data_IF_198637593090
#
_entry.id   IF_198637593090
#
_cell.length_a   1.000
_cell.length_b   1.000
_cell.length_c   1.000
_cell.angle_alpha   90.00
_cell.angle_beta   90.00
_cell.angle_gamma   90.00
#
_symmetry.space_group_name_H-M   'P 1'
#
loop_
_entity.id
_entity.type
_entity.pdbx_description
1 polymer ?
#
# COMPACT_ATOMS: atom_id res chain seq x y z
N UNK A 1 -18.15 -1.85 12.79
CA UNK A 1 -19.17 -2.13 11.64
C UNK A 1 -17.99 -2.29 9.98
N UNK A 2 -17.14 -1.30 10.28
CA UNK A 2 -15.87 -0.49 9.22
C UNK A 2 -15.13 -1.87 8.28
N UNK A 3 -14.35 -2.74 9.60
CA UNK A 3 -13.56 -3.77 9.84
C UNK A 3 -14.35 -5.12 8.85
N UNK A 4 -14.98 -5.52 9.50
CA UNK A 4 -16.12 -6.41 9.20
C UNK A 4 -16.60 -6.35 7.44
N UNK A 5 -16.33 -5.40 7.06
CA UNK A 5 -16.75 -4.68 5.28
C UNK A 5 -15.11 -5.12 4.37
N UNK A 6 -14.14 -4.80 4.79
CA UNK A 6 -12.82 -4.65 4.33
C UNK A 6 -12.18 -6.21 4.45
N UNK A 7 -12.87 -6.77 5.32
CA UNK A 7 -12.34 -8.45 5.39
C UNK A 7 -12.90 -9.29 4.07
N UNK A 8 -14.54 -8.52 3.99
CA UNK A 8 -15.56 -9.14 2.80
C UNK A 8 -14.52 -8.91 1.73
N UNK A 9 -14.55 -7.36 1.29
CA UNK A 9 -14.05 -7.14 0.64
C UNK A 9 -12.67 -7.31 -0.69
N UNK A 10 -11.82 -7.97 0.74
CA UNK A 10 -10.22 -8.57 0.71
C UNK A 10 -10.40 -10.13 -0.04
N UNK A 11 -11.73 -10.62 0.44
CA UNK A 11 -12.31 -12.06 -0.08
C UNK A 11 -13.14 -11.99 -1.31
N UNK A 12 -13.33 -11.08 -2.09
CA UNK A 12 -14.01 -11.00 -3.34
C UNK A 12 -13.50 -9.47 -4.28
N UNK A 13 -12.20 -9.46 -4.02
CA UNK A 13 -11.40 -8.47 -4.64
C UNK A 13 -11.48 -8.97 -6.18
N UNK A 14 -11.78 -8.05 -7.10
CA UNK A 14 -11.47 -8.42 -8.45
C UNK A 14 -11.00 -7.12 -8.87
N UNK A 15 -9.88 -7.10 -9.99
CA UNK A 15 -9.95 -6.25 -10.44
C UNK A 15 -10.58 -5.99 -12.24
N UNK A 16 -10.90 -5.08 -12.09
CA UNK A 16 -11.95 -5.27 -13.97
C UNK A 16 -10.45 -4.86 -15.00
N UNK A 17 -10.81 -4.99 -15.87
CA UNK A 17 -10.08 -4.95 -17.71
C UNK A 17 -10.35 -3.06 -17.58
N UNK A 18 -10.90 -2.81 -17.17
CA UNK A 18 -11.32 -1.22 -17.08
C UNK A 18 -10.01 -0.69 -16.17
N UNK A 19 -9.98 -1.28 -14.90
CA UNK A 19 -9.09 -0.93 -13.59
C UNK A 19 -7.57 -1.03 -14.05
N UNK A 20 -7.54 -2.04 -15.03
CA UNK A 20 -5.60 -2.35 -15.30
C UNK A 20 -5.63 -0.98 -16.35
N UNK A 21 -6.85 -0.89 -17.18
CA UNK A 21 -6.64 0.39 -18.29
C UNK A 21 -6.09 1.47 -17.26
N UNK A 22 -7.00 2.02 -16.59
CA UNK A 22 -6.70 3.35 -15.84
C UNK A 22 -4.92 3.15 -15.01
N UNK A 23 -4.74 1.92 -14.61
CA UNK A 23 -4.06 1.82 -13.39
C UNK A 23 -2.74 1.94 -14.25
N UNK A 24 -3.03 1.27 -15.57
CA UNK A 24 -1.73 1.61 -17.04
C UNK A 24 -1.15 2.92 -17.17
N UNK A 25 -2.35 3.90 -17.19
CA UNK A 25 -2.16 5.20 -17.86
C UNK A 25 -1.61 6.03 -16.57
N UNK A 26 -1.09 5.41 -15.90
CA UNK A 26 -0.33 6.37 -14.45
C UNK A 26 0.52 5.97 -14.09
N UNK A 27 0.71 4.25 -14.10
CA UNK A 27 1.94 3.52 -13.92
C UNK A 27 2.98 3.25 -15.26
N UNK A 28 3.78 4.07 -15.93
CA UNK A 28 3.91 3.20 -17.21
C UNK A 28 5.22 2.25 -16.64
N UNK A 29 5.42 1.43 -17.88
CA UNK A 29 6.55 0.74 -17.78
C UNK A 29 7.06 -0.41 -16.24
N UNK A 30 8.05 -0.18 -16.08
CA UNK A 30 8.22 -1.20 -14.86
C UNK A 30 7.25 -1.05 -13.59
N UNK A 31 7.11 0.18 -13.40
CA UNK A 31 5.65 0.88 -12.31
C UNK A 31 4.79 -0.31 -12.24
N UNK A 32 4.15 -0.46 -13.76
CA UNK A 32 3.00 -1.24 -13.96
C UNK A 32 3.16 -2.79 -13.88
N UNK A 33 4.47 -3.30 -13.92
CA UNK A 33 5.33 -4.58 -13.57
C UNK A 33 5.05 -4.70 -12.14
N UNK A 34 5.47 -3.72 -11.06
CA UNK A 34 5.34 -3.62 -9.96
C UNK A 34 3.76 -3.82 -9.27
N UNK A 35 2.79 -3.01 -9.99
CA UNK A 35 1.66 -3.16 -9.75
C UNK A 35 0.92 -4.83 -9.88
N UNK A 36 1.05 -5.03 -11.31
CA UNK A 36 0.63 -6.00 -11.74
C UNK A 36 1.40 -7.19 -10.88
N UNK A 37 2.77 -7.40 -10.33
CA UNK A 37 3.29 -8.27 -9.94
C UNK A 37 2.60 -8.48 -8.06
N UNK A 38 1.64 -7.56 -7.70
CA UNK A 38 1.08 -7.52 -6.30
C UNK A 38 -0.45 -8.45 -6.20
N UNK A 39 -0.78 -8.83 -5.20
CA UNK A 39 -1.91 -9.73 -4.66
C UNK A 39 -3.03 -8.81 -5.11
N UNK A 40 -3.69 -9.71 -5.92
CA UNK A 40 -5.41 -8.76 -6.22
C UNK A 40 -6.21 -8.03 -5.25
N UNK A 41 -6.09 -8.85 -3.60
CA UNK A 41 -6.42 -7.99 -3.13
C UNK A 41 -6.13 -6.96 -2.88
N UNK A 42 -4.66 -6.41 -3.08
CA UNK A 42 -3.43 -5.33 -2.80
C UNK A 42 -3.79 -4.31 -4.04
N UNK A 43 -4.13 -5.13 -5.15
CA UNK A 43 -4.33 -4.15 -6.51
C UNK A 43 -5.74 -3.73 -6.02
N UNK A 44 -6.76 -4.32 -5.94
CA UNK A 44 -7.92 -3.49 -5.52
C UNK A 44 -8.09 -2.81 -4.66
N UNK A 45 -7.49 -2.81 -3.26
CA UNK A 45 -7.26 -1.72 -2.32
C UNK A 45 -6.62 -0.72 -3.12
N UNK A 46 -5.14 -1.21 -3.60
CA UNK A 46 -4.79 0.26 -4.32
C UNK A 46 -5.13 1.55 -5.51
N UNK A 47 -6.37 0.80 -6.17
CA UNK A 47 -7.37 0.93 -6.90
C UNK A 47 -8.69 2.06 -6.22
N UNK A 48 -9.04 1.12 -5.07
CA UNK A 48 -9.95 1.67 -4.03
C UNK A 48 -9.28 3.55 -3.77
N UNK A 49 -8.26 3.36 -3.27
CA UNK A 49 -7.80 4.78 -2.48
C UNK A 49 -7.72 5.43 -3.65
N UNK A 50 -6.70 5.28 -4.92
CA UNK A 50 -7.07 5.81 -6.22
C UNK A 50 -8.43 6.57 -6.60
N UNK A 51 -9.52 6.01 -6.60
CA UNK A 51 -10.65 6.13 -6.72
C UNK A 51 -11.43 7.42 -5.92
N UNK A 52 -10.47 7.26 -4.62
CA UNK A 52 -11.86 7.94 -3.34
C UNK A 52 -11.00 8.90 -3.77
N UNK A 53 -9.57 9.38 -4.02
CA UNK A 53 -9.04 10.67 -4.28
C UNK A 53 -9.41 11.01 -5.84
N UNK A 54 -9.40 10.60 -6.33
CA UNK A 54 -10.43 11.34 -7.72
C UNK A 54 -11.96 11.56 -7.09
N UNK A 55 -12.85 11.07 -6.52
CA UNK A 55 -13.81 11.18 -6.34
C UNK A 55 -13.88 12.84 -5.34
N UNK A 56 -12.56 13.23 -4.58
CA UNK A 56 -12.22 14.13 -3.74
C UNK A 56 -12.28 15.67 -5.05
N UNK A 57 -12.12 15.14 -6.32
CA UNK A 57 -11.08 16.35 -6.93
C UNK A 57 -9.76 15.93 -7.12
N UNK A 58 -8.98 15.21 -6.57
CA UNK A 58 -7.81 15.29 -6.38
C UNK A 58 -6.94 14.15 -7.62
N UNK A 59 -6.53 15.03 -8.35
CA UNK A 59 -5.96 14.43 -9.37
C UNK A 59 -4.32 14.12 -9.85
N UNK A 60 -3.47 14.47 -8.83
CA UNK A 60 -2.25 14.55 -9.27
C UNK A 60 -1.69 13.18 -9.34
N UNK A 61 -0.70 13.24 -10.24
CA UNK A 61 -0.50 11.80 -10.85
C UNK A 61 0.61 11.26 -9.97
N UNK A 62 1.52 11.87 -9.75
CA UNK A 62 2.05 11.05 -8.35
C UNK A 62 1.76 10.68 -7.43
N UNK A 63 0.19 11.17 -6.64
CA UNK A 63 -0.05 10.87 -5.45
C UNK A 63 -0.97 9.52 -5.88
N UNK A 64 -1.62 9.22 -7.31
CA UNK A 64 -2.73 8.43 -7.37
C UNK A 64 -1.41 7.25 -7.38
N UNK A 65 -0.58 7.43 -8.89
CA UNK A 65 0.54 6.43 -8.36
C UNK A 65 1.19 6.12 -6.83
N UNK A 66 1.41 7.05 -6.17
CA UNK A 66 1.73 6.36 -4.83
C UNK A 66 0.72 5.53 -4.59
N UNK A 67 -0.87 5.53 -4.55
CA UNK A 67 -2.18 5.04 -3.93
C UNK A 67 -2.18 3.74 -4.72
N UNK A 68 -1.71 3.48 -5.96
CA UNK A 68 -1.80 2.21 -6.56
C UNK A 68 -0.52 1.24 -6.05
N UNK A 69 0.35 2.13 -5.29
CA UNK A 69 1.66 1.09 -5.31
C UNK A 69 2.21 1.21 -3.63
N UNK A 70 1.34 1.65 -2.89
CA UNK A 70 1.99 1.90 -1.44
C UNK A 70 1.72 0.61 -1.08
N UNK A 71 1.14 -0.53 -1.30
CA UNK A 71 1.56 -1.67 -0.45
C UNK A 71 2.18 -2.60 -1.23
N UNK A 72 2.97 -2.48 -2.22
CA UNK A 72 3.65 -3.11 -3.26
C UNK A 72 4.59 -4.25 -2.34
N UNK A 73 5.44 -3.67 -1.37
CA UNK A 73 5.84 -4.81 -0.52
C UNK A 73 5.46 -5.50 0.29
N UNK A 74 4.26 -5.77 0.71
CA UNK A 74 3.48 -6.34 2.08
C UNK A 74 3.69 -7.92 1.04
N UNK A 75 3.44 -8.08 -0.29
CA UNK A 75 3.36 -9.16 -1.37
C UNK A 75 2.69 -10.38 -0.82
N UNK A 76 3.23 -11.62 -1.75
CA UNK A 76 2.18 -12.93 -0.96
C UNK A 76 2.50 -13.40 0.49
N UNK A 77 3.87 -12.96 0.61
CA UNK A 77 4.24 -13.23 2.38
C UNK A 77 3.06 -12.81 3.40
N UNK A 78 2.65 -11.79 3.06
CA UNK A 78 2.16 -11.37 3.95
C UNK A 78 0.64 -11.68 4.28
N UNK A 79 0.16 -12.87 4.45
CA UNK A 79 -1.10 -13.38 4.74
C UNK A 79 -1.84 -12.72 5.63
N UNK A 80 -3.31 -12.65 5.21
CA UNK A 80 -4.34 -12.01 6.11
C UNK A 80 -4.21 -11.70 7.72
N UNK A 81 -4.25 -12.94 7.87
CA UNK A 81 -3.98 -13.12 9.61
C UNK A 81 -2.74 -12.13 10.46
N UNK A 82 -1.59 -12.08 8.91
CA UNK A 82 -0.45 -11.04 9.67
C UNK A 82 -1.38 -9.68 9.44
N UNK A 83 -1.79 -9.12 8.32
CA UNK A 83 -2.37 -7.77 8.85
C UNK A 83 -3.31 -8.08 9.76
N UNK A 84 -3.87 -8.20 10.04
CA UNK A 84 -5.17 -8.49 11.33
C UNK A 84 -4.49 -8.39 12.36
N UNK A 85 -3.66 -9.26 12.99
CA UNK A 85 -3.04 -9.43 14.22
C UNK A 85 -1.76 -8.67 14.50
N UNK A 86 -0.87 -7.92 13.24
CA UNK A 86 -0.70 -6.97 13.11
C UNK A 86 -0.81 -5.60 13.66
N UNK A 87 -2.00 -5.45 12.76
CA UNK A 87 -2.34 -3.98 13.44
C UNK A 87 -2.55 -3.70 15.16
N UNK A 88 -3.64 -5.15 15.21
CA UNK A 88 -4.10 -5.41 16.73
C UNK A 88 -2.64 -5.57 17.72
N UNK A 89 -1.61 -5.99 17.29
CA UNK A 89 -0.11 -6.17 17.79
C UNK A 89 0.39 -4.47 17.86
N UNK A 90 0.21 -3.96 16.83
CA UNK A 90 0.98 -2.73 16.95
C UNK A 90 0.30 -1.64 17.79
N UNK A 91 -0.84 -1.99 17.84
CA UNK A 91 -1.44 -1.11 18.78
C UNK A 91 -2.02 -1.93 20.27
N UNK A 92 -1.86 -2.60 20.63
CA UNK A 92 -1.45 -3.36 22.26
C UNK A 92 -0.06 -3.67 22.64
N UNK A 93 0.37 -3.88 21.90
CA UNK A 93 1.82 -4.16 22.69
C UNK A 93 3.12 -3.85 21.41
N UNK A 94 3.41 -2.91 20.97
CA UNK A 94 4.10 -2.61 19.65
C UNK A 94 5.55 -3.45 19.88
N UNK A 95 6.53 -3.16 21.70
CA UNK A 95 7.88 -3.72 21.47
C UNK A 95 7.49 -5.55 21.61
N UNK A 96 5.99 -6.03 21.69
CA UNK A 96 6.15 -6.92 21.55
C UNK A 96 6.97 -7.52 20.18
N UNK A 97 5.89 -6.76 18.88
CA UNK A 97 6.29 -7.22 17.30
C UNK A 97 7.45 -6.86 17.13
N UNK A 98 8.08 -5.87 17.46
CA UNK A 98 9.52 -5.79 17.21
C UNK A 98 10.31 -6.57 17.49
N UNK A 99 10.19 -7.08 18.95
CA UNK A 99 10.60 -8.56 19.08
C UNK A 99 10.81 -9.35 18.20
N UNK A 100 9.41 -9.55 18.28
CA UNK A 100 9.41 -10.57 17.08
C UNK A 100 9.78 -10.71 15.37
N UNK A 101 10.28 -9.64 15.30
CA UNK A 101 10.66 -8.82 13.75
C UNK A 101 11.80 -9.48 13.48
N UNK A 102 11.99 -10.27 12.40
CA UNK A 102 13.38 -10.82 11.96
C UNK A 102 13.65 -9.92 10.09
N UNK A 103 15.22 -9.67 10.56
CA UNK A 103 15.32 -9.39 8.73
C UNK A 103 15.84 -10.08 7.97
N UNK A 104 16.01 -11.29 8.77
CA UNK A 104 16.44 -12.72 7.76
C UNK A 104 15.20 -13.61 7.49
N UNK A 105 14.97 -13.31 6.04
CA UNK A 105 13.94 -13.92 4.73
C UNK A 105 13.55 -15.22 5.30
N UNK A 106 14.32 -16.22 5.99
CA UNK A 106 14.00 -17.55 6.05
C UNK A 106 13.10 -17.68 7.66
N UNK A 107 13.64 -16.68 8.38
CA UNK A 107 12.90 -16.77 9.65
C UNK A 107 11.10 -16.41 9.73
N UNK A 108 10.48 -16.80 10.61
CA UNK A 108 9.18 -16.57 10.66
C UNK A 108 8.61 -15.53 11.11
N UNK A 109 9.65 -14.01 11.61
CA UNK A 109 9.52 -13.40 12.36
C UNK A 109 9.98 -12.16 11.15
N UNK A 110 9.84 -13.23 9.83
CA UNK A 110 10.30 -11.84 9.27
C UNK A 110 8.51 -11.16 8.18
N UNK A 111 8.01 -11.91 8.22
CA UNK A 111 6.43 -11.07 7.67
C UNK A 111 6.16 -10.08 8.87
N UNK A 112 6.40 -10.39 10.36
CA UNK A 112 6.24 -9.16 11.13
C UNK A 112 7.55 -7.87 11.28
N UNK A 113 8.60 -7.96 10.58
CA UNK A 113 9.43 -6.94 9.63
C UNK A 113 9.02 -6.58 8.68
N UNK A 114 8.35 -7.22 7.61
CA UNK A 114 8.21 -6.42 6.21
C UNK A 114 6.66 -5.83 6.75
N UNK A 115 5.80 -5.96 7.85
CA UNK A 115 4.59 -5.46 8.09
C UNK A 115 5.11 -4.03 8.72
N UNK A 116 5.97 -3.76 9.65
CA UNK A 116 6.54 -3.09 10.09
C UNK A 116 7.09 -2.04 9.03
N UNK A 117 7.73 -2.83 8.35
CA UNK A 117 8.63 -1.04 7.49
C UNK A 117 8.32 -1.44 6.10
N UNK A 118 6.85 -1.78 5.96
CA UNK A 118 6.47 -2.19 4.48
C UNK A 118 6.31 -0.74 3.79
N UNK A 119 5.85 0.83 4.39
CA UNK A 119 6.11 1.62 3.77
C UNK A 119 7.25 2.11 2.65
N UNK A 120 8.40 1.99 3.89
CA UNK A 120 9.91 2.01 3.42
C UNK A 120 10.30 1.06 1.93
N UNK A 121 9.85 -0.33 2.59
CA UNK A 121 10.06 -1.64 1.56
C UNK A 121 9.49 -0.66 0.14
N UNK A 122 8.16 -0.60 0.29
CA UNK A 122 7.15 -0.03 -1.26
C UNK A 122 7.84 1.33 -1.72
N UNK A 123 8.13 2.00 -0.86
CA UNK A 123 8.82 3.55 -1.43
C UNK A 123 10.22 3.20 -2.48
N UNK A 124 11.10 2.22 -1.98
CA UNK A 124 12.35 1.58 -2.51
C UNK A 124 12.13 0.81 -3.57
N UNK A 125 10.84 -0.24 -3.31
CA UNK A 125 10.46 -0.65 -5.09
C UNK A 125 9.81 0.02 -5.65
N UNK A 126 9.17 1.18 -5.60
CA UNK A 126 8.79 2.12 -6.25
C UNK A 126 9.53 3.51 -7.15
N UNK A 127 11.21 3.36 -6.44
CA UNK A 127 11.93 4.05 -6.80
C UNK A 127 12.94 3.23 -8.10
N UNK A 128 12.91 2.02 -7.59
CA UNK A 128 13.55 0.78 -8.25
C UNK A 128 12.56 0.36 -9.90
N UNK A 129 11.61 1.02 -9.85
CA UNK A 129 10.87 0.99 -10.94
C UNK A 129 10.01 2.09 -11.68
N UNK A 130 11.38 3.08 -11.14
CA UNK A 130 11.29 4.27 -11.85
C UNK A 130 10.52 5.48 -11.52
N UNK A 131 9.60 5.40 -10.65
CA UNK A 131 9.05 6.19 -9.77
C UNK A 131 9.51 7.50 -9.25
N UNK A 132 9.11 8.67 -9.06
CA UNK A 132 9.70 9.55 -8.77
C UNK A 132 9.81 9.79 -7.19
N UNK A 133 10.62 10.11 -6.56
CA UNK A 133 11.15 10.75 -5.21
C UNK A 133 9.80 10.94 -4.83
N UNK A 134 9.19 12.16 -5.25
CA UNK A 134 7.85 12.57 -4.52
C UNK A 134 6.71 11.44 -4.37
N UNK A 135 6.66 10.42 -5.01
CA UNK A 135 5.89 9.39 -5.05
C UNK A 135 6.41 8.35 -4.05
N UNK A 136 7.93 8.33 -3.82
CA UNK A 136 8.67 7.47 -2.83
C UNK A 136 8.25 8.31 -1.41
N UNK A 137 8.25 9.65 -1.65
CA UNK A 137 8.01 10.32 -0.33
C UNK A 137 6.65 9.81 0.24
N UNK A 138 5.47 10.13 -0.84
CA UNK A 138 4.42 9.87 -0.10
C UNK A 138 3.92 8.34 0.50
N UNK A 139 4.58 7.28 -0.22
CA UNK A 139 4.45 5.74 0.22
C UNK A 139 5.14 5.76 1.59
N UNK A 140 5.99 5.45 1.58
CA UNK A 140 7.17 6.66 3.02
C UNK A 140 6.31 7.24 4.15
N UNK A 141 5.31 7.91 3.62
CA UNK A 141 4.27 8.47 4.73
C UNK A 141 5.00 10.28 5.46
N UNK A 142 6.05 10.43 4.25
CA UNK A 142 6.83 11.50 4.58
C UNK A 142 6.23 12.87 2.96
N UNK A 143 5.65 13.77 3.74
CA UNK A 143 5.51 14.80 2.89
C UNK A 143 6.64 15.39 2.59
N UNK A 144 6.34 15.51 1.13
CA UNK A 144 7.09 16.61 0.28
C UNK A 144 6.61 18.12 0.98
N UNK A 145 8.01 19.26 0.75
CA UNK A 145 7.78 20.15 1.36
C UNK A 145 6.46 21.07 0.32
N UNK A 146 5.32 21.47 1.23
CA UNK A 146 3.80 22.01 0.43
C UNK A 146 3.18 21.03 -0.30
N UNK A 147 3.23 19.58 0.10
CA UNK A 147 2.17 18.33 0.33
C UNK A 147 1.70 17.61 0.98
N UNK A 148 1.80 18.25 2.19
CA UNK A 148 1.10 18.12 3.56
C UNK A 148 -0.40 17.66 3.27
N UNK A 149 -0.93 18.71 2.27
CA UNK A 149 -2.27 18.33 2.25
C UNK A 149 -2.64 16.82 1.31
N UNK A 150 -1.67 17.05 -0.13
CA UNK A 150 -2.05 15.48 -0.19
C UNK A 150 -1.28 14.62 0.40
N UNK A 151 -0.32 14.43 1.48
CA UNK A 151 -0.48 13.37 2.06
C UNK A 151 -1.38 12.94 3.04
N UNK A 152 -1.78 13.83 3.52
CA UNK A 152 -3.16 13.75 4.53
C UNK A 152 -4.56 13.01 3.68
N UNK A 153 -4.73 13.67 2.10
CA UNK A 153 -5.29 13.01 1.37
C UNK A 153 -5.70 11.25 1.62
N UNK A 154 -3.95 11.23 0.94
CA UNK A 154 -3.80 9.59 0.78
C UNK A 154 -4.05 9.09 2.20
N UNK A 155 -3.36 9.72 3.20
CA UNK A 155 -3.50 8.67 4.33
C UNK A 155 -5.19 8.34 4.42
N UNK A 156 -5.86 9.40 4.23
CA UNK A 156 -7.26 9.40 4.90
C UNK A 156 -8.25 8.30 3.68
N UNK A 157 -7.80 8.43 2.70
CA UNK A 157 -7.94 7.49 1.67
C UNK A 157 -7.96 6.28 2.27
N UNK A 158 -7.08 5.54 2.28
CA UNK A 158 -5.91 4.87 2.55
C UNK A 158 -7.28 3.68 3.51
N UNK A 159 -7.26 4.70 5.13
CA UNK A 159 -7.68 4.16 6.26
C UNK A 159 -9.65 4.25 5.75
N UNK A 160 -9.96 4.63 4.61
CA UNK A 160 -11.28 4.28 4.58
C UNK A 160 -11.70 3.52 3.53
N UNK A 161 -10.29 2.47 2.96
CA UNK A 161 -10.45 1.62 1.81
C UNK A 161 -10.01 0.33 2.71
#
# INVERSE_FOLDING_TARGET
MHRVGQFVSHLTARVTPDDEVAAHQILPGMAWALFDGMPVADRRHGLDVAQRLLARGIDDRDLLAAALVHDAAKGHRLRLWHRVGGVLMARIAPGVLERLASTDPASRGHAWWVFLHHPQLSADAARSAGLSERVAAFIAGSAPAGDEGLATALRVADEAS
#
